data_IF_376846245168
#
_entry.id   IF_376846245168
#
_cell.length_a   1.000
_cell.length_b   1.000
_cell.length_c   1.000
_cell.angle_alpha   90.00
_cell.angle_beta   90.00
_cell.angle_gamma   90.00
#
_symmetry.space_group_name_H-M   'P 1'
#
loop_
_entity.id
_entity.type
_entity.pdbx_description
1 polymer ?
#
# COMPACT_ATOMS: atom_id res chain seq x y z
N UNK A 1 31.75 -22.44 24.35
CA UNK A 1 30.63 -22.77 23.75
C UNK A 1 29.76 -21.29 22.63
N UNK A 2 29.95 -22.21 21.71
CA UNK A 2 29.32 -21.28 20.31
C UNK A 2 27.42 -20.43 20.56
N UNK A 3 27.80 -19.37 21.68
CA UNK A 3 26.69 -18.62 21.27
C UNK A 3 26.15 -18.45 20.17
N UNK A 4 24.75 -18.61 20.05
CA UNK A 4 23.73 -18.86 18.86
C UNK A 4 24.05 -17.32 18.33
N UNK A 5 24.58 -16.87 17.37
CA UNK A 5 24.62 -15.84 16.40
C UNK A 5 23.42 -14.90 16.05
N UNK A 6 22.89 -13.61 16.90
CA UNK A 6 21.62 -13.16 16.34
C UNK A 6 21.44 -12.87 14.89
N UNK A 7 20.97 -13.10 14.16
CA UNK A 7 20.70 -12.68 12.53
C UNK A 7 19.68 -11.15 12.97
N UNK A 8 20.39 -9.88 13.35
CA UNK A 8 20.10 -8.48 13.14
C UNK A 8 19.68 -7.88 11.97
N UNK A 9 18.67 -7.21 11.36
CA UNK A 9 18.62 -6.66 10.33
C UNK A 9 18.59 -5.36 10.47
N UNK A 10 18.74 -4.02 10.05
CA UNK A 10 18.60 -2.82 9.97
C UNK A 10 17.00 -2.32 9.30
N UNK A 11 15.68 -2.08 9.87
CA UNK A 11 14.57 -1.76 9.82
C UNK A 11 14.69 -1.11 7.99
N UNK A 12 13.97 -1.64 7.52
CA UNK A 12 13.71 -1.59 5.98
C UNK A 12 12.66 0.10 5.96
N UNK A 13 11.46 -0.17 6.94
CA UNK A 13 9.71 0.75 6.79
C UNK A 13 9.66 0.35 8.59
N UNK A 14 8.71 1.45 9.59
CA UNK A 14 8.57 1.25 10.70
C UNK A 14 6.91 0.53 11.41
N UNK A 15 6.37 -0.09 10.52
CA UNK A 15 5.37 -0.89 10.34
C UNK A 15 5.04 -1.66 11.64
N UNK A 16 6.19 -2.93 10.59
CA UNK A 16 6.56 -4.21 12.04
C UNK A 16 7.15 -4.27 12.73
N UNK A 17 7.99 -3.05 12.78
CA UNK A 17 8.65 -2.69 14.35
C UNK A 17 7.86 -2.29 15.24
N UNK A 18 6.54 -1.69 14.65
CA UNK A 18 5.39 -0.79 15.61
C UNK A 18 4.46 -1.96 16.32
N UNK A 19 4.27 -2.93 15.44
CA UNK A 19 3.42 -4.14 15.64
C UNK A 19 4.28 -4.58 16.64
N UNK A 20 5.59 -5.37 16.06
CA UNK A 20 6.16 -6.01 17.57
C UNK A 20 6.39 -5.55 18.25
N UNK A 21 6.30 -4.30 18.99
CA UNK A 21 6.47 -3.37 19.84
C UNK A 21 5.19 -3.47 20.97
N UNK A 22 3.84 -3.24 20.00
CA UNK A 22 2.76 -3.32 20.39
C UNK A 22 2.23 -5.23 20.72
N UNK A 23 2.98 -6.45 20.34
CA UNK A 23 2.24 -7.08 20.10
C UNK A 23 3.70 -7.89 21.79
N UNK A 24 4.65 -6.99 22.20
CA UNK A 24 5.68 -7.67 23.15
C UNK A 24 5.02 -6.75 24.89
N UNK A 25 4.47 -5.51 24.68
CA UNK A 25 3.79 -4.82 25.35
C UNK A 25 2.92 -5.08 26.28
N UNK A 26 2.63 -4.83 27.31
CA UNK A 26 1.37 -4.96 28.45
C UNK A 26 -0.01 -4.72 27.22
N UNK A 27 -1.11 -4.68 27.83
CA UNK A 27 -2.32 -4.02 27.14
C UNK A 27 -3.01 -3.45 27.21
N UNK A 28 -2.99 -2.44 26.06
CA UNK A 28 -3.64 -0.91 25.40
C UNK A 28 -4.92 -1.38 25.64
N UNK A 29 -5.67 0.12 25.52
CA UNK A 29 -6.90 0.75 25.42
C UNK A 29 -6.71 0.60 23.81
N UNK A 30 -8.34 0.10 23.17
CA UNK A 30 -8.10 0.32 21.85
C UNK A 30 -9.27 1.17 21.24
N UNK A 31 -9.23 1.72 20.15
CA UNK A 31 -7.79 1.61 19.12
C UNK A 31 -6.32 2.58 19.75
N UNK A 32 -5.47 1.76 19.38
CA UNK A 32 -4.24 2.42 19.96
C UNK A 32 -3.49 2.98 18.63
N UNK A 33 -3.49 4.22 18.92
CA UNK A 33 -3.20 5.26 17.73
C UNK A 33 -1.72 5.81 18.29
N UNK A 34 -0.80 5.94 17.31
CA UNK A 34 0.67 6.24 17.54
C UNK A 34 1.42 6.57 15.92
N UNK A 35 2.36 7.34 16.23
CA UNK A 35 3.22 7.65 15.28
C UNK A 35 5.04 7.08 15.20
N UNK A 36 5.39 7.23 14.46
CA UNK A 36 7.01 7.07 14.62
C UNK A 36 7.69 8.01 13.56
N UNK A 37 8.73 8.46 13.82
CA UNK A 37 9.93 9.57 12.85
C UNK A 37 11.24 8.50 12.87
N UNK A 38 11.94 8.55 11.90
CA UNK A 38 13.06 8.05 12.22
C UNK A 38 13.92 7.11 10.87
N UNK A 39 15.23 6.44 10.79
CA UNK A 39 15.87 6.27 9.86
C UNK A 39 15.49 5.05 9.48
N UNK A 40 15.76 4.75 7.51
CA UNK A 40 14.85 3.47 7.17
C UNK A 40 16.01 2.85 6.58
N UNK A 41 16.27 1.62 6.10
CA UNK A 41 17.26 1.11 5.40
C UNK A 41 16.89 0.61 4.61
N UNK A 42 16.86 0.40 3.04
CA UNK A 42 16.81 -0.54 2.04
C UNK A 42 18.37 -0.40 1.27
N UNK A 43 18.46 -1.61 0.72
CA UNK A 43 19.65 -2.07 -0.07
C UNK A 43 19.11 -2.35 -1.08
N UNK A 44 18.59 -1.22 -1.69
CA UNK A 44 18.03 -1.31 -3.44
C UNK A 44 19.35 -0.10 -4.01
N UNK A 45 19.16 -0.52 -5.17
CA UNK A 45 20.08 0.05 -6.56
C UNK A 45 20.12 1.74 -6.20
N UNK A 46 20.85 2.94 -5.65
CA UNK A 46 20.82 4.22 -5.46
C UNK A 46 19.70 4.41 -6.95
N UNK A 47 19.25 4.99 -7.34
CA UNK A 47 18.17 6.11 -7.88
C UNK A 47 17.80 7.13 -7.93
N UNK A 48 17.24 8.40 -8.11
CA UNK A 48 16.97 9.15 -7.99
C UNK A 48 15.69 9.21 -7.46
N UNK A 49 15.45 9.81 -6.20
CA UNK A 49 14.62 9.66 -5.15
C UNK A 49 14.87 8.60 -4.48
N UNK A 50 15.80 7.83 -3.92
CA UNK A 50 15.67 6.54 -3.68
C UNK A 50 17.14 5.97 -3.10
N UNK A 51 17.07 6.65 -1.49
CA UNK A 51 18.38 6.63 -1.23
C UNK A 51 18.33 5.00 0.23
N UNK A 52 19.48 4.81 0.26
CA UNK A 52 20.02 3.72 0.81
C UNK A 52 19.32 3.44 2.37
N UNK A 53 19.61 4.74 2.88
CA UNK A 53 19.19 5.61 4.23
C UNK A 53 18.16 6.66 3.79
N UNK A 54 17.03 6.48 4.15
CA UNK A 54 15.45 7.64 4.30
C UNK A 54 15.18 8.55 6.03
N UNK A 55 14.91 9.05 5.97
CA UNK A 55 13.69 9.59 6.80
C UNK A 55 12.48 8.91 6.16
N UNK A 56 11.70 8.36 7.51
CA UNK A 56 10.41 8.46 7.50
C UNK A 56 9.40 8.35 8.80
N UNK A 57 8.38 9.59 8.41
CA UNK A 57 7.55 9.54 9.53
C UNK A 57 6.14 8.43 8.75
N UNK A 58 5.50 7.78 10.07
CA UNK A 58 4.44 6.96 10.03
C UNK A 58 3.59 6.92 10.89
N UNK A 59 2.15 6.52 10.74
CA UNK A 59 1.13 6.71 11.85
C UNK A 59 0.30 5.43 11.46
N UNK A 60 0.18 4.96 12.68
CA UNK A 60 -0.30 3.46 12.57
C UNK A 60 -1.55 3.84 13.70
N UNK A 61 -2.49 2.03 13.51
CA UNK A 61 -3.80 2.60 14.27
C UNK A 61 -4.05 1.07 14.46
N UNK A 62 -3.80 0.81 15.09
CA UNK A 62 -4.49 -0.67 15.99
C UNK A 62 -5.98 -1.18 16.72
N UNK A 63 -6.66 -1.44 15.96
CA UNK A 63 -8.23 -1.79 16.38
C UNK A 63 -7.97 -3.31 16.23
N UNK A 64 -8.63 -3.91 17.23
CA UNK A 64 -9.75 -5.21 17.19
C UNK A 64 -11.11 -5.38 16.44
N UNK A 65 -11.64 -3.98 16.26
CA UNK A 65 -12.74 -4.37 15.42
C UNK A 65 -12.87 -4.74 14.30
N UNK A 66 -13.74 -5.61 13.73
CA UNK A 66 -13.61 -6.37 12.62
C UNK A 66 -13.42 -5.54 11.73
N UNK A 67 -12.60 -5.50 10.54
CA UNK A 67 -12.01 -4.52 9.08
C UNK A 67 -13.57 -4.50 8.41
N UNK A 68 -14.98 -5.54 8.74
CA UNK A 68 -15.97 -5.09 8.11
C UNK A 68 -17.19 -3.97 8.95
N UNK A 69 -16.69 -3.55 10.13
CA UNK A 69 -17.60 -2.91 11.21
C UNK A 69 -16.94 -1.48 10.72
N UNK A 70 -18.21 -0.54 11.13
CA UNK A 70 -18.40 0.55 10.65
C UNK A 70 -17.05 1.23 11.50
N UNK A 71 -16.70 1.36 12.51
CA UNK A 71 -15.52 2.14 13.16
C UNK A 71 -14.05 1.86 12.65
N UNK A 72 -13.72 0.22 12.15
CA UNK A 72 -12.50 0.65 10.89
C UNK A 72 -12.52 1.22 9.77
N UNK A 73 -13.75 1.37 9.28
CA UNK A 73 -13.46 2.36 8.14
C UNK A 73 -13.06 3.60 7.95
N UNK A 74 -13.82 4.32 9.54
CA UNK A 74 -13.52 5.90 10.24
C UNK A 74 -11.88 5.89 10.76
N UNK A 75 -10.81 4.69 10.94
CA UNK A 75 -9.58 4.77 11.16
C UNK A 75 -8.67 4.97 9.21
N UNK A 76 -9.08 4.35 8.52
CA UNK A 76 -9.25 5.13 6.92
C UNK A 76 -9.03 6.30 6.85
N UNK A 77 -10.19 7.04 6.88
CA UNK A 77 -10.71 8.10 6.73
C UNK A 77 -9.77 9.27 7.32
N UNK A 78 -9.80 9.04 8.88
CA UNK A 78 -8.81 9.75 9.64
C UNK A 78 -7.27 9.57 9.05
N UNK A 79 -6.93 8.45 8.87
CA UNK A 79 -5.52 8.53 8.28
C UNK A 79 -4.82 9.07 6.44
N UNK A 80 -6.37 9.08 5.99
CA UNK A 80 -6.19 9.71 4.59
C UNK A 80 -6.12 11.22 4.86
N UNK A 81 -7.14 11.99 5.54
CA UNK A 81 -7.27 13.24 6.19
C UNK A 81 -6.34 13.81 6.91
N UNK A 82 -5.57 12.69 8.05
CA UNK A 82 -3.73 13.06 8.75
C UNK A 82 -2.96 13.36 7.47
N UNK A 83 -3.13 12.55 6.25
CA UNK A 83 -2.49 12.79 5.23
C UNK A 83 -2.56 14.32 4.31
N UNK A 84 -3.84 14.18 3.86
CA UNK A 84 -4.26 15.51 3.03
C UNK A 84 -4.10 17.00 3.92
N UNK A 85 -4.10 16.58 5.12
CA UNK A 85 -3.75 18.02 6.28
C UNK A 85 -2.17 18.63 5.85
N UNK A 86 -1.21 17.40 5.80
CA UNK A 86 -0.12 17.47 5.97
C UNK A 86 0.20 17.69 4.57
N UNK A 87 -0.16 17.48 3.49
CA UNK A 87 0.45 17.64 2.13
C UNK A 87 -0.65 19.13 1.48
N UNK A 88 -1.31 19.73 2.65
CA UNK A 88 -2.23 21.12 2.69
C UNK A 88 -1.13 22.05 2.88
N UNK A 89 -0.79 21.57 4.64
CA UNK A 89 0.20 22.62 5.51
C UNK A 89 1.46 22.57 4.61
N UNK A 90 1.80 21.45 3.96
CA UNK A 90 3.16 21.70 3.31
C UNK A 90 3.69 22.12 2.05
N UNK A 91 2.43 21.82 1.51
CA UNK A 91 2.20 22.44 0.00
C UNK A 91 1.10 23.25 -0.47
N UNK A 92 0.74 24.34 -0.04
CA UNK A 92 -0.63 24.88 0.52
C UNK A 92 -1.10 25.42 -1.03
N UNK A 93 0.16 25.79 -2.04
CA UNK A 93 -0.07 26.55 -3.20
C UNK A 93 -0.38 24.71 -4.36
N UNK A 94 -0.09 23.51 -4.21
CA UNK A 94 0.04 22.59 -4.53
C UNK A 94 1.16 22.10 -5.08
N UNK A 95 2.48 23.34 -5.32
CA UNK A 95 3.26 22.96 -6.13
C UNK A 95 4.90 22.27 -5.30
N UNK A 96 5.46 21.72 -5.87
CA UNK A 96 6.32 20.33 -5.13
C UNK A 96 7.86 21.57 -5.22
N UNK A 97 7.70 22.19 -6.40
CA UNK A 97 9.62 22.69 -6.42
C UNK A 97 9.15 24.52 -7.18
N UNK A 98 9.26 24.96 -5.53
CA UNK A 98 8.80 26.57 -6.03
C UNK A 98 9.75 27.25 -6.90
N UNK A 99 11.09 26.62 -8.36
CA UNK A 99 11.50 27.54 -8.70
C UNK A 99 11.88 26.34 -10.03
N UNK A 100 11.04 25.39 -10.05
CA UNK A 100 10.98 24.80 -11.47
C UNK A 100 9.80 25.27 -12.57
N UNK A 101 10.36 24.93 -13.73
CA UNK A 101 8.94 25.54 -15.08
C UNK A 101 7.99 23.87 -14.83
N UNK A 102 8.41 23.11 -14.07
CA UNK A 102 7.60 21.42 -13.65
C UNK A 102 6.06 21.64 -13.09
N UNK A 103 5.40 22.23 -13.72
CA UNK A 103 4.01 22.52 -13.07
C UNK A 103 3.31 21.11 -12.63
N UNK A 104 2.43 20.62 -11.80
CA UNK A 104 2.00 19.80 -11.06
C UNK A 104 1.21 19.85 -9.89
N UNK A 105 0.58 18.83 -9.48
CA UNK A 105 -0.51 19.12 -8.33
C UNK A 105 -0.28 17.43 -7.61
N UNK A 106 -0.75 17.83 -6.68
CA UNK A 106 -0.77 16.53 -5.79
C UNK A 106 -2.17 15.65 -6.10
N UNK A 107 -2.42 14.53 -5.84
CA UNK A 107 -3.48 13.74 -5.76
C UNK A 107 -3.76 12.71 -4.88
N UNK A 108 -4.88 12.77 -4.48
CA UNK A 108 -5.07 11.66 -3.41
C UNK A 108 -5.23 9.91 -4.57
N UNK A 109 -4.55 9.38 -4.64
CA UNK A 109 -4.80 8.06 -5.71
C UNK A 109 -5.69 7.04 -4.60
N UNK A 110 -6.58 5.96 -4.46
CA UNK A 110 -7.18 5.67 -3.40
C UNK A 110 -7.86 4.37 -4.14
N UNK A 111 -7.94 3.21 -3.58
CA UNK A 111 -8.64 1.80 -3.97
C UNK A 111 -8.67 1.02 -2.56
N UNK A 112 -9.18 -0.28 -3.10
CA UNK A 112 -9.36 -1.43 -2.21
C UNK A 112 -8.76 -2.66 -2.31
N UNK A 113 -8.13 -3.36 -1.86
CA UNK A 113 -7.72 -4.45 -2.05
C UNK A 113 -8.95 -5.47 -1.84
N UNK A 114 -9.41 -5.42 -1.07
CA UNK A 114 -10.61 -6.25 -0.39
C UNK A 114 -10.01 -6.71 1.43
N UNK A 115 -10.70 -7.50 1.49
CA UNK A 115 -10.42 -8.59 3.04
C UNK A 115 -9.36 -8.97 2.74
N UNK A 116 -9.11 -10.20 3.14
CA UNK A 116 -8.33 -11.34 3.49
C UNK A 116 -8.98 -12.66 2.82
N UNK A 117 -10.39 -12.72 2.57
CA UNK A 117 -10.93 -13.77 1.77
C UNK A 117 -11.04 -13.23 0.35
N UNK A 118 -11.07 -11.95 -0.01
CA UNK A 118 -11.20 -11.43 -1.32
C UNK A 118 -9.63 -11.59 -1.99
N UNK A 119 -8.59 -11.22 -1.06
CA UNK A 119 -7.30 -11.15 -1.49
C UNK A 119 -7.22 -13.20 -1.56
N UNK A 120 -7.50 -13.63 -0.78
CA UNK A 120 -7.50 -14.94 -1.60
C UNK A 120 -7.92 -15.66 -2.34
N UNK A 121 -9.43 -15.25 -3.05
CA UNK A 121 -10.02 -15.46 -4.02
C UNK A 121 -9.20 -15.15 -5.05
N UNK A 122 -8.73 -13.73 -5.40
CA UNK A 122 -7.88 -13.22 -6.09
C UNK A 122 -6.47 -13.90 -6.09
N UNK A 123 -5.97 -14.25 -5.65
CA UNK A 123 -4.93 -14.96 -5.84
C UNK A 123 -4.80 -16.26 -6.10
N UNK A 124 -5.47 -17.04 -6.18
CA UNK A 124 -6.37 -18.34 -6.79
C UNK A 124 -6.32 -17.85 -8.04
N UNK A 125 -7.52 -17.23 -8.56
CA UNK A 125 -7.49 -16.77 -9.94
C UNK A 125 -6.12 -16.16 -10.32
N UNK A 126 -5.39 -15.69 -9.61
CA UNK A 126 -3.82 -15.31 -10.27
C UNK A 126 -3.06 -16.59 -10.46
N UNK A 127 -3.38 -17.27 -9.69
CA UNK A 127 -2.73 -18.54 -9.73
C UNK A 127 -2.71 -19.95 -10.75
N UNK A 128 -3.91 -19.73 -11.05
CA UNK A 128 -4.87 -19.95 -12.03
C UNK A 128 -4.40 -19.31 -13.83
N UNK A 129 -4.24 -18.01 -13.59
CA UNK A 129 -4.17 -17.34 -14.86
C UNK A 129 -2.18 -17.31 -15.39
N UNK A 130 -1.57 -17.79 -14.16
CA UNK A 130 -0.01 -17.24 -14.63
C UNK A 130 0.58 -18.85 -14.59
N UNK A 131 -0.03 -20.03 -14.45
CA UNK A 131 -0.14 -21.38 -14.65
C UNK A 131 0.82 -21.83 -16.13
N UNK A 132 0.23 -21.26 -16.92
CA UNK A 132 0.75 -21.70 -17.92
C UNK A 132 1.58 -20.85 -18.89
N UNK A 133 1.63 -19.21 -17.95
CA UNK A 133 1.79 -18.13 -18.44
C UNK A 133 3.70 -17.87 -17.84
N UNK A 134 3.76 -18.53 -17.02
CA UNK A 134 5.09 -18.50 -16.17
C UNK A 134 6.49 -18.38 -16.92
N UNK A 135 6.53 -18.83 -18.18
CA UNK A 135 7.75 -19.05 -19.09
C UNK A 135 7.59 -17.15 -20.15
N UNK A 136 6.25 -16.50 -20.10
CA UNK A 136 6.28 -14.91 -20.69
C UNK A 136 6.49 -14.19 -19.09
N UNK A 137 6.63 -14.41 -18.11
CA UNK A 137 6.96 -13.19 -16.86
C UNK A 137 8.72 -13.27 -16.81
N UNK A 138 9.01 -12.12 -16.42
CA UNK A 138 10.27 -11.66 -16.25
C UNK A 138 11.06 -13.05 -15.50
N UNK A 139 12.54 -12.70 -14.99
CA UNK A 139 12.71 -13.76 -14.00
C UNK A 139 12.67 -13.70 -12.56
N UNK A 140 12.13 -12.01 -12.19
CA UNK A 140 11.81 -11.51 -10.95
C UNK A 140 10.58 -12.62 -10.60
N UNK A 141 9.49 -12.19 -11.32
CA UNK A 141 7.93 -12.32 -11.60
C UNK A 141 7.82 -13.86 -11.71
N UNK A 142 8.78 -15.09 -11.88
CA UNK A 142 8.66 -16.37 -12.54
C UNK A 142 9.15 -16.77 -10.78
N UNK A 143 10.07 -16.07 -10.05
CA UNK A 143 11.09 -16.69 -8.66
C UNK A 143 9.53 -16.22 -7.83
N UNK A 144 8.55 -15.03 -8.43
CA UNK A 144 7.40 -15.05 -7.24
C UNK A 144 6.40 -16.35 -7.15
N UNK A 145 5.77 -15.93 -8.49
CA UNK A 145 4.98 -17.35 -9.02
C UNK A 145 5.92 -18.94 -8.25
N UNK A 146 6.79 -19.33 -8.08
CA UNK A 146 7.22 -20.39 -7.77
C UNK A 146 7.36 -20.42 -6.22
N UNK A 147 6.90 -19.25 -5.64
CA UNK A 147 7.16 -19.02 -3.86
C UNK A 147 5.53 -18.67 -3.51
N UNK A 148 4.78 -18.78 -4.40
CA UNK A 148 3.35 -18.64 -4.58
C UNK A 148 2.99 -17.01 -3.84
N UNK A 149 3.76 -16.00 -4.26
CA UNK A 149 3.72 -14.63 -3.93
C UNK A 149 3.24 -13.63 -5.52
N UNK A 150 1.89 -14.46 -5.99
CA UNK A 150 1.35 -13.18 -7.19
C UNK A 150 1.21 -12.09 -6.80
N UNK A 151 0.99 -11.57 -5.81
CA UNK A 151 0.13 -10.52 -5.88
C UNK A 151 1.02 -9.33 -6.11
N UNK A 152 2.45 -9.54 -5.38
CA UNK A 152 3.72 -8.89 -5.81
C UNK A 152 3.55 -8.83 -7.23
N UNK A 153 3.58 -9.67 -8.37
CA UNK A 153 3.92 -9.38 -9.69
C UNK A 153 2.97 -8.41 -10.09
N UNK A 154 1.95 -8.03 -9.25
CA UNK A 154 0.69 -6.48 -9.61
C UNK A 154 1.93 -5.39 -9.99
N UNK A 155 3.15 -5.33 -8.93
CA UNK A 155 3.95 -4.52 -8.69
C UNK A 155 5.01 -4.20 -9.82
N UNK A 156 5.40 -4.91 -11.02
CA UNK A 156 6.36 -5.76 -11.34
C UNK A 156 6.13 -4.25 -12.56
N UNK A 157 7.45 -3.47 -12.88
CA UNK A 157 7.39 -2.51 -14.04
C UNK A 157 8.25 -3.11 -15.55
N UNK A 158 8.26 -4.76 -15.16
CA UNK A 158 8.78 -4.78 -16.19
C UNK A 158 8.26 -5.14 -17.37
N UNK A 159 8.28 -4.82 -18.44
CA UNK A 159 7.20 -4.78 -19.79
C UNK A 159 6.55 -5.90 -20.19
N UNK A 160 7.50 -7.48 -19.76
CA UNK A 160 6.98 -8.63 -20.11
C UNK A 160 5.76 -8.85 -19.08
N UNK A 161 5.90 -8.85 -17.92
CA UNK A 161 4.68 -8.97 -16.55
C UNK A 161 3.54 -7.91 -16.99
N UNK A 162 4.06 -6.62 -17.59
CA UNK A 162 3.19 -5.69 -17.99
C UNK A 162 2.39 -5.93 -18.97
N UNK A 163 2.65 -6.38 -20.19
CA UNK A 163 2.05 -7.24 -21.13
C UNK A 163 1.07 -8.12 -21.09
N UNK A 164 1.50 -9.09 -20.07
CA UNK A 164 0.45 -10.00 -19.82
C UNK A 164 -0.84 -9.20 -18.23
N UNK A 165 -0.29 -8.09 -17.80
CA UNK A 165 -1.65 -7.32 -16.92
C UNK A 165 -2.16 -6.63 -17.53
N UNK A 166 -1.96 -6.41 -19.05
CA UNK A 166 -2.50 -5.82 -19.48
C UNK A 166 -3.78 -6.98 -20.83
N UNK A 167 -3.52 -8.26 -20.62
CA UNK A 167 -4.09 -9.10 -21.61
C UNK A 167 -5.55 -8.91 -20.86
N UNK A 168 -6.42 -8.92 -21.86
CA UNK A 168 -8.19 -8.68 -21.71
C UNK A 168 -8.34 -9.75 -20.94
N UNK A 169 -7.87 -11.51 -20.61
CA UNK A 169 -8.20 -12.76 -19.63
C UNK A 169 -7.40 -11.88 -18.24
N UNK A 170 -6.50 -11.09 -18.33
CA UNK A 170 -5.82 -10.70 -16.94
C UNK A 170 -7.21 -11.06 -15.71
N UNK A 171 -6.66 -11.39 -14.45
CA UNK A 171 -8.41 -11.10 -13.67
C UNK A 171 -7.98 -9.85 -12.96
N UNK A 172 -9.72 -9.18 -13.13
CA UNK A 172 -9.72 -8.15 -12.85
C UNK A 172 -9.69 -8.07 -11.07
N UNK A 173 -8.64 -7.47 -10.02
CA UNK A 173 -9.20 -7.19 -9.00
C UNK A 173 -10.63 -6.89 -8.47
N UNK A 174 -11.15 -5.64 -8.52
CA UNK A 174 -12.53 -5.97 -9.02
C UNK A 174 -13.72 -6.63 -8.62
N UNK A 175 -13.30 -7.80 -9.51
CA UNK A 175 -14.54 -9.10 -9.92
C UNK A 175 -14.17 -9.71 -8.64
N UNK A 176 -13.18 -9.65 -7.85
CA UNK A 176 -13.41 -10.38 -6.53
C UNK A 176 -13.51 -9.84 -5.38
N UNK A 177 -14.01 -9.08 -5.33
CA UNK A 177 -14.71 -8.16 -3.90
C UNK A 177 -15.60 -8.52 -3.52
N UNK A 178 -15.65 -8.81 -2.25
CA UNK A 178 -16.99 -8.84 -1.75
C UNK A 178 -18.00 -7.60 -1.88
N UNK A 179 -18.99 -8.04 -1.84
CA UNK A 179 -20.23 -7.03 -1.18
C UNK A 179 -19.95 -6.46 -0.61
N UNK A 180 -19.32 -6.81 1.08
CA UNK A 180 -19.46 -5.96 1.86
C UNK A 180 -18.06 -5.35 1.86
N UNK A 181 -16.83 -5.70 1.28
CA UNK A 181 -15.73 -4.73 1.21
C UNK A 181 -15.84 -3.74 0.31
N UNK A 182 -16.85 -3.72 -1.08
CA UNK A 182 -17.27 -2.37 -1.99
C UNK A 182 -18.42 -1.58 -0.86
N UNK A 183 -18.96 -2.18 0.13
CA UNK A 183 -19.72 -1.22 0.82
C UNK A 183 -19.29 -0.36 1.77
N UNK A 184 -18.10 -1.02 1.91
CA UNK A 184 -16.87 -0.66 3.29
C UNK A 184 -16.08 0.68 2.41
N UNK A 185 -16.00 0.66 1.09
CA UNK A 185 -14.91 1.08 0.57
C UNK A 185 -15.73 2.25 -0.04
N UNK A 186 -17.06 2.46 -0.63
CA UNK A 186 -18.35 3.41 -0.84
C UNK A 186 -18.54 4.18 0.19
N UNK A 187 -18.79 3.58 1.44
CA UNK A 187 -18.45 4.42 2.43
C UNK A 187 -17.42 5.43 3.01
N UNK A 188 -15.96 4.86 2.65
CA UNK A 188 -15.12 5.48 3.15
C UNK A 188 -15.09 6.68 1.72
N UNK A 189 -15.19 6.58 0.19
CA UNK A 189 -15.24 8.01 -0.70
C UNK A 189 -16.62 8.31 -0.59
N UNK A 190 -17.63 8.17 0.55
CA UNK A 190 -18.81 8.80 0.70
C UNK A 190 -18.08 10.10 2.06
N UNK A 191 -17.57 9.75 2.52
CA UNK A 191 -16.97 10.16 3.91
C UNK A 191 -15.99 11.54 3.01
N UNK A 192 -15.10 11.38 2.51
CA UNK A 192 -14.10 12.10 1.77
C UNK A 192 -14.86 13.05 1.07
N UNK A 193 -15.79 12.71 -0.15
CA UNK A 193 -16.77 13.23 -0.50
C UNK A 193 -17.42 14.50 -0.28
N UNK A 194 -18.15 13.95 1.43
CA UNK A 194 -18.60 15.39 2.47
C UNK A 194 -17.97 16.41 3.19
N UNK A 195 -16.61 15.73 2.96
CA UNK A 195 -15.58 16.51 3.92
C UNK A 195 -14.70 17.11 2.56
N UNK A 196 -15.05 16.89 1.15
CA UNK A 196 -14.54 17.85 0.80
C UNK A 196 -13.11 17.24 -0.25
N UNK A 197 -12.62 16.57 -0.02
CA UNK A 197 -11.13 15.57 -0.41
C UNK A 197 -11.59 14.85 -1.81
N UNK A 198 -10.78 15.30 -2.60
CA UNK A 198 -10.85 15.21 -3.90
C UNK A 198 -9.48 13.67 -3.70
N UNK A 199 -10.19 12.72 -4.75
CA UNK A 199 -9.59 11.77 -5.32
C UNK A 199 -9.49 11.00 -6.62
N UNK A 200 -9.03 10.27 -7.03
CA UNK A 200 -8.68 9.61 -8.17
C UNK A 200 -9.00 7.66 -7.85
N UNK A 201 -9.62 7.25 -8.30
CA UNK A 201 -9.81 5.66 -8.04
C UNK A 201 -8.87 5.12 -8.86
N UNK A 202 -8.11 4.48 -8.35
CA UNK A 202 -6.13 4.28 -8.88
C UNK A 202 -6.38 2.44 -9.07
N UNK A 203 -7.29 1.49 -10.00
CA UNK A 203 -7.69 -0.09 -10.18
C UNK A 203 -6.19 -0.56 -9.38
N UNK A 204 -4.87 0.24 -10.58
CA UNK A 204 -3.56 -0.39 -10.36
C UNK A 204 -3.02 0.18 -9.11
N UNK A 205 -3.32 0.84 -8.38
CA UNK A 205 -2.65 0.93 -6.63
C UNK A 205 -2.79 -0.20 -6.24
N UNK A 206 -1.48 -0.86 -5.86
CA UNK A 206 -1.13 -2.24 -5.61
C UNK A 206 -0.05 -1.76 -4.59
N UNK A 207 0.42 -2.41 -3.34
CA UNK A 207 1.54 -2.13 -2.36
C UNK A 207 2.42 -3.78 -2.75
N UNK A 208 3.93 -2.87 -2.42
CA UNK A 208 4.97 -3.80 -2.94
C UNK A 208 4.98 -5.11 -1.25
N UNK A 209 4.34 -4.53 -0.41
CA UNK A 209 4.32 -5.26 0.91
C UNK A 209 2.99 -6.25 1.31
N UNK A 210 3.40 -7.66 1.22
CA UNK A 210 2.14 -8.72 1.14
C UNK A 210 1.32 -8.73 2.32
N UNK A 211 1.25 -7.60 3.51
CA UNK A 211 0.32 -7.60 4.60
C UNK A 211 -0.84 -6.65 4.08
N UNK A 212 -1.01 -5.90 3.15
CA UNK A 212 -1.52 -4.89 3.01
C UNK A 212 -3.24 -5.40 2.55
N UNK A 213 -4.19 -5.16 2.77
CA UNK A 213 -5.33 -5.54 2.74
C UNK A 213 -6.50 -4.34 2.83
N UNK A 214 -7.85 -4.51 2.30
CA UNK A 214 -8.68 -3.24 2.20
C UNK A 214 -8.05 -1.84 1.59
N UNK A 215 -8.07 -1.00 2.45
CA UNK A 215 -7.79 0.14 2.05
C UNK A 215 -6.70 0.66 1.53
N UNK A 216 -6.08 1.26 0.03
CA UNK A 216 -4.87 1.95 -0.23
C UNK A 216 -5.35 3.05 -0.72
N UNK A 217 -3.69 3.83 -0.27
CA UNK A 217 -3.89 5.28 -0.48
C UNK A 217 -2.66 6.13 -1.05
N UNK A 218 -2.23 6.79 -2.09
CA UNK A 218 -0.57 7.52 -1.93
C UNK A 218 -1.46 9.10 -2.41
N UNK A 219 -0.70 9.56 -2.17
CA UNK A 219 -0.73 11.61 -2.52
C UNK A 219 0.57 10.96 -3.51
N UNK A 220 -0.01 11.61 -4.91
CA UNK A 220 1.45 11.51 -5.95
C UNK A 220 1.50 12.89 -6.67
N UNK A 221 2.42 12.96 -6.83
CA UNK A 221 2.69 14.68 -7.31
C UNK A 221 2.65 13.78 -8.90
N UNK A 222 1.82 14.34 -9.62
CA UNK A 222 1.33 14.27 -10.92
C UNK A 222 1.69 16.03 -11.63
N UNK A 223 2.68 15.51 -12.99
CA UNK A 223 3.40 16.80 -13.03
C UNK A 223 2.02 16.81 -14.64
N UNK A 224 1.87 18.54 -14.94
CA UNK A 224 1.39 18.83 -16.70
C UNK A 224 2.03 18.94 -16.82
N UNK A 225 1.91 17.72 -17.80
CA UNK A 225 2.55 17.15 -19.88
C UNK A 225 3.77 16.74 -19.15
#
# INVERSE_FOLDING_TARGET
GEGKKEKLVLRPEGTMGFLRYVAQSTPRSLPFKAHYYGKMYRCETPQFGRSREFWQFGVECIDTTPASSSPSAIHDVECILLGHSIMSTLFPNQEYFKNSNNKGTWKLHLNTLGNSSDLARFSEALELFFEDKVGLLSPDSQKRVHRKNFLRILDSKDPQDQELMNDPSFPSPKNYLSNASLERFEGIKQTLDSVGVNYVEDERLVRGLDYYSDTVFEFVYEREG
#
